data_IF_708595469695
#
_entry.id   IF_708595469695
#
_cell.length_a   1.000
_cell.length_b   1.000
_cell.length_c   1.000
_cell.angle_alpha   90.00
_cell.angle_beta   90.00
_cell.angle_gamma   90.00
#
_symmetry.space_group_name_H-M   'P 1'
#
loop_
_entity.id
_entity.type
_entity.pdbx_description
1 polymer ?
#
# COMPACT_ATOMS: atom_id res chain seq x y z
N UNK A 1 -10.99 19.09 18.41
CA UNK A 1 -11.05 19.62 16.87
C UNK A 1 -11.61 18.59 15.79
N UNK A 2 -12.35 19.11 15.19
CA UNK A 2 -13.64 18.12 14.46
C UNK A 2 -12.25 17.68 13.29
N UNK A 3 -11.81 16.45 12.75
CA UNK A 3 -10.75 15.95 11.78
C UNK A 3 -11.84 16.15 10.86
N UNK A 4 -11.31 16.96 9.23
CA UNK A 4 -11.85 17.26 8.22
C UNK A 4 -12.26 15.26 7.63
N UNK A 5 -13.08 15.35 7.06
CA UNK A 5 -13.41 14.61 6.24
C UNK A 5 -12.51 13.36 5.92
N UNK A 6 -12.34 12.76 6.62
CA UNK A 6 -10.78 11.74 6.27
C UNK A 6 -11.57 10.51 4.81
N UNK A 7 -12.71 10.50 4.62
CA UNK A 7 -13.22 9.85 3.80
C UNK A 7 -12.88 10.58 2.16
N UNK A 8 -12.43 12.28 2.77
CA UNK A 8 -12.16 12.84 1.05
C UNK A 8 -10.44 12.00 0.34
N UNK A 9 -9.76 10.92 1.64
CA UNK A 9 -8.88 10.75 1.24
C UNK A 9 -9.38 9.38 0.50
N UNK A 10 -10.11 8.49 0.33
CA UNK A 10 -10.52 7.61 -0.26
C UNK A 10 -10.49 7.77 -1.80
N UNK A 11 -10.98 8.84 -2.77
CA UNK A 11 -11.17 8.98 -4.14
C UNK A 11 -9.87 9.33 -4.68
N UNK A 12 -8.59 9.96 -3.54
CA UNK A 12 -7.53 10.35 -3.69
C UNK A 12 -6.70 9.30 -3.90
N UNK A 13 -6.75 7.97 -3.24
CA UNK A 13 -5.92 7.33 -3.03
C UNK A 13 -6.24 6.17 -4.28
N UNK A 14 -7.82 6.08 -4.56
CA UNK A 14 -8.49 5.16 -5.65
C UNK A 14 -7.65 5.94 -7.46
N UNK A 15 -7.63 6.86 -7.22
CA UNK A 15 -6.64 8.06 -8.61
C UNK A 15 -5.43 7.68 -8.57
N UNK A 16 -4.85 7.42 -7.55
CA UNK A 16 -3.07 7.11 -7.50
C UNK A 16 -3.24 5.98 -7.37
N UNK A 17 -3.97 4.70 -6.97
CA UNK A 17 -3.72 3.07 -7.28
C UNK A 17 -4.52 2.72 -8.44
N UNK A 18 -5.31 3.63 -9.10
CA UNK A 18 -5.74 2.92 -10.07
C UNK A 18 -7.12 1.66 -9.46
N UNK A 19 -7.71 1.67 -8.16
CA UNK A 19 -8.99 0.65 -7.87
C UNK A 19 -9.56 1.28 -7.26
N UNK A 20 -10.83 1.37 -6.93
CA UNK A 20 -11.81 1.59 -6.62
C UNK A 20 -12.43 0.80 -5.62
N UNK A 21 -12.35 1.01 -4.15
CA UNK A 21 -13.21 0.19 -3.30
C UNK A 21 -14.24 -0.21 -2.69
N UNK A 22 -14.85 -0.85 -2.74
CA UNK A 22 -16.07 -1.36 -2.38
C UNK A 22 -16.33 -0.56 -0.90
N UNK A 23 -15.28 -1.06 0.44
CA UNK A 23 -15.31 -0.10 1.10
C UNK A 23 -14.15 0.94 1.30
N UNK A 24 -14.94 1.94 1.54
CA UNK A 24 -14.13 3.26 1.33
C UNK A 24 -13.23 3.73 3.10
N UNK A 25 -14.02 2.51 3.70
CA UNK A 25 -13.08 2.33 5.33
C UNK A 25 -11.97 2.12 5.16
N UNK A 26 -11.42 1.17 4.43
CA UNK A 26 -10.38 0.10 3.61
C UNK A 26 -9.65 1.25 3.32
N UNK A 27 -9.26 2.43 1.96
CA UNK A 27 -8.59 3.27 1.50
C UNK A 27 -8.47 4.10 2.59
N UNK A 28 -9.43 4.96 3.90
CA UNK A 28 -9.07 5.44 4.82
C UNK A 28 -8.35 4.59 5.74
N UNK A 29 -7.93 3.89 6.35
CA UNK A 29 -7.38 2.81 6.75
C UNK A 29 -6.21 2.85 6.17
N UNK A 30 -5.49 2.65 5.54
CA UNK A 30 -4.59 2.57 5.02
C UNK A 30 -3.52 3.16 4.96
N UNK A 31 -4.00 4.35 4.69
CA UNK A 31 -3.62 6.30 4.72
C UNK A 31 -3.39 6.61 6.14
N UNK A 32 -4.20 5.80 7.33
CA UNK A 32 -4.37 6.24 8.86
C UNK A 32 -2.77 6.04 9.61
N UNK A 33 -2.27 6.80 9.82
CA UNK A 33 -1.10 7.41 10.59
C UNK A 33 -0.97 7.48 11.73
N UNK A 34 -1.97 8.83 12.07
CA UNK A 34 -2.12 9.94 13.38
C UNK A 34 -1.78 8.53 14.65
N UNK A 35 -2.93 8.33 15.50
CA UNK A 35 -3.26 7.34 16.39
C UNK A 35 -3.83 6.06 16.33
N UNK A 36 -3.50 5.50 17.28
CA UNK A 36 -3.88 3.57 17.28
C UNK A 36 -5.18 3.92 16.42
N UNK A 37 -6.26 4.92 16.77
CA UNK A 37 -7.35 4.98 16.11
C UNK A 37 -7.87 6.35 16.00
N UNK A 38 -8.59 7.00 14.89
CA UNK A 38 -9.39 8.08 14.90
C UNK A 38 -10.75 7.97 15.03
N UNK A 39 -11.38 8.42 15.83
CA UNK A 39 -12.98 8.77 15.74
C UNK A 39 -13.30 9.87 14.22
N UNK A 40 -14.56 9.37 13.49
CA UNK A 40 -14.89 10.02 12.49
C UNK A 40 -16.28 9.90 12.24
N UNK A 41 -17.13 10.78 11.70
CA UNK A 41 -18.54 10.89 11.79
C UNK A 41 -19.38 10.65 9.96
N UNK A 42 -19.34 8.90 9.87
CA UNK A 42 -20.24 8.19 9.22
C UNK A 42 -21.54 8.22 8.79
N UNK A 43 -22.23 8.95 8.08
CA UNK A 43 -23.93 9.03 7.78
C UNK A 43 -24.73 9.40 9.47
N UNK A 44 -24.01 10.38 10.12
CA UNK A 44 -24.43 10.74 11.48
C UNK A 44 -24.06 9.80 12.15
N UNK A 45 -23.06 8.93 12.10
CA UNK A 45 -22.86 7.72 13.03
C UNK A 45 -21.05 8.21 13.78
N UNK A 46 -20.47 8.16 15.02
CA UNK A 46 -19.06 7.65 15.01
C UNK A 46 -18.76 6.56 14.71
N UNK A 47 -18.19 6.42 13.94
CA UNK A 47 -17.06 5.39 13.73
C UNK A 47 -15.61 5.45 13.95
N UNK A 48 -14.90 4.33 13.75
CA UNK A 48 -13.55 4.58 14.52
C UNK A 48 -12.89 3.18 13.08
N UNK A 49 -11.60 4.05 12.75
CA UNK A 49 -10.74 3.80 12.16
C UNK A 49 -9.40 3.50 12.65
N UNK A 50 -8.95 2.41 12.76
CA UNK A 50 -7.39 1.85 13.16
C UNK A 50 -6.15 2.71 12.29
N UNK A 51 -5.12 2.56 12.89
CA UNK A 51 -3.93 2.44 11.89
C UNK A 51 -3.70 1.59 11.07
N UNK A 52 -2.98 2.36 10.38
CA UNK A 52 -2.36 1.39 8.94
C UNK A 52 -1.80 -0.13 9.56
N UNK A 53 -1.18 -0.11 10.55
CA UNK A 53 0.19 -1.25 10.90
C UNK A 53 -0.50 -2.48 10.51
N UNK A 54 -1.81 -3.13 10.63
CA UNK A 54 -1.99 -4.37 10.78
C UNK A 54 -2.13 -4.68 8.99
N UNK A 55 -3.01 -3.82 8.23
CA UNK A 55 -2.39 -4.04 7.12
C UNK A 55 -1.77 -4.02 6.28
N UNK A 56 -0.65 -3.06 7.08
CA UNK A 56 0.67 -3.24 6.24
C UNK A 56 1.73 -4.13 6.45
N UNK A 57 1.57 -5.04 7.49
CA UNK A 57 2.01 -6.50 7.77
C UNK A 57 1.24 -7.63 6.80
N UNK A 58 -0.23 -7.31 6.78
CA UNK A 58 -0.83 -8.04 5.95
C UNK A 58 -0.25 -7.58 3.97
N UNK A 59 0.17 -6.69 3.79
CA UNK A 59 0.28 -6.54 2.45
C UNK A 59 1.80 -6.63 1.98
N UNK A 60 2.71 -6.48 3.32
CA UNK A 60 4.10 -6.63 2.80
C UNK A 60 4.05 -8.66 2.53
N UNK A 61 3.33 -9.32 3.41
CA UNK A 61 2.73 -10.51 3.06
C UNK A 61 2.29 -10.73 1.60
N UNK A 62 1.74 -9.90 1.31
CA UNK A 62 0.90 -10.47 0.02
C UNK A 62 1.88 -9.67 -1.31
N UNK A 63 2.26 -8.82 -1.20
CA UNK A 63 3.75 -7.83 -1.87
C UNK A 63 4.28 -9.37 -2.12
N UNK A 64 5.03 -9.93 -1.39
CA UNK A 64 6.06 -11.18 -1.02
C UNK A 64 5.73 -12.10 -1.90
N UNK A 65 4.13 -12.55 -1.77
CA UNK A 65 3.54 -13.65 -2.14
C UNK A 65 2.96 -13.57 -3.57
N UNK A 66 3.13 -12.77 -4.31
CA UNK A 66 2.53 -12.15 -5.63
C UNK A 66 3.73 -12.15 -6.08
N UNK A 67 5.00 -11.56 -5.79
CA UNK A 67 6.22 -11.27 -6.62
C UNK A 67 7.03 -12.58 -6.85
N UNK A 68 6.66 -13.10 -5.50
CA UNK A 68 7.47 -14.35 -6.03
C UNK A 68 6.94 -15.40 -6.25
N UNK A 69 5.65 -15.27 -6.96
CA UNK A 69 5.07 -16.49 -8.24
C UNK A 69 5.00 -16.07 -9.38
N UNK A 70 5.18 -14.73 -9.64
CA UNK A 70 5.82 -14.40 -10.40
C UNK A 70 6.92 -14.36 -10.85
N UNK A 71 8.29 -14.39 -10.09
CA UNK A 71 9.33 -14.70 -10.30
C UNK A 71 9.78 -16.29 -10.71
N UNK A 72 8.94 -17.39 -9.66
CA UNK A 72 9.09 -18.43 -9.85
C UNK A 72 8.60 -19.10 -11.17
N UNK A 73 7.25 -18.07 -11.43
CA UNK A 73 6.05 -18.44 -13.50
C UNK A 73 7.35 -17.82 -14.44
N UNK A 74 8.55 -17.05 -14.44
CA UNK A 74 9.03 -16.44 -15.18
C UNK A 74 9.98 -17.38 -16.16
N UNK A 75 10.47 -18.67 -15.51
CA UNK A 75 10.89 -20.10 -15.83
C UNK A 75 12.57 -19.54 -16.97
N UNK A 76 12.66 -18.85 -16.37
CA UNK A 76 14.42 -18.38 -16.55
C UNK A 76 15.40 -19.69 -15.87
N UNK A 77 16.56 -19.90 -16.27
CA UNK A 77 17.25 -20.32 -15.51
C UNK A 77 17.69 -19.90 -14.06
N UNK A 78 16.38 -19.47 -13.12
CA UNK A 78 17.09 -18.83 -11.87
C UNK A 78 18.24 -19.21 -10.92
N UNK A 79 18.76 -18.61 -10.38
CA UNK A 79 19.36 -18.76 -9.28
C UNK A 79 18.71 -19.19 -7.98
N UNK A 80 18.66 -19.32 -6.94
CA UNK A 80 18.00 -18.38 -5.68
C UNK A 80 18.25 -17.75 -5.20
N UNK A 81 19.58 -17.05 -5.41
CA UNK A 81 19.81 -15.64 -5.19
C UNK A 81 19.27 -14.61 -5.76
N UNK A 82 18.45 -14.82 -6.78
CA UNK A 82 17.82 -13.81 -7.57
C UNK A 82 16.71 -13.46 -7.19
N UNK A 83 15.88 -14.52 -6.11
CA UNK A 83 14.52 -14.08 -5.28
C UNK A 83 15.52 -13.40 -4.36
N UNK A 84 16.11 -13.22 -3.48
CA UNK A 84 16.90 -12.64 -2.14
C UNK A 84 16.71 -11.15 -2.96
N UNK A 85 18.32 -10.85 -4.06
CA UNK A 85 17.93 -9.53 -4.62
C UNK A 85 16.76 -8.87 -5.22
N UNK A 86 15.79 -10.02 -6.11
CA UNK A 86 14.54 -9.06 -6.32
C UNK A 86 14.16 -8.63 -5.38
N UNK A 87 13.59 -9.17 -4.17
CA UNK A 87 12.94 -8.71 -3.14
C UNK A 87 13.41 -7.81 -2.00
N UNK A 88 15.06 -7.49 -2.52
CA UNK A 88 15.47 -6.37 -1.90
C UNK A 88 15.39 -5.24 -2.59
N UNK A 89 15.32 -5.49 -3.97
CA UNK A 89 15.66 -4.71 -4.62
C UNK A 89 14.03 -3.82 -5.04
N UNK A 90 12.80 -4.54 -4.68
CA UNK A 90 11.68 -4.49 -4.99
C UNK A 90 10.78 -4.04 -3.27
N UNK A 91 10.80 -4.42 -2.64
CA UNK A 91 10.15 -4.79 -1.27
C UNK A 91 11.06 -3.90 -0.07
N UNK A 92 12.80 -3.59 -0.26
CA UNK A 92 13.14 -2.75 0.66
C UNK A 92 12.03 -1.57 1.42
N UNK A 93 12.60 -1.00 2.37
CA UNK A 93 11.87 0.39 2.74
C UNK A 93 11.81 1.35 2.15
N UNK A 94 13.53 1.45 1.45
CA UNK A 94 13.90 2.75 0.79
C UNK A 94 12.91 2.69 -0.58
N UNK A 95 12.61 1.30 -1.19
CA UNK A 95 12.25 1.33 -2.65
C UNK A 95 10.92 1.39 -2.27
N UNK A 96 10.22 0.61 -1.45
CA UNK A 96 8.68 0.92 -1.26
C UNK A 96 8.80 2.73 -1.03
N UNK A 97 9.15 3.25 -0.33
CA UNK A 97 9.21 4.84 0.79
C UNK A 97 9.28 5.52 -0.70
N UNK A 98 10.18 5.68 -1.71
CA UNK A 98 10.61 6.00 -3.13
C UNK A 98 9.19 6.14 -4.09
N UNK A 99 8.75 4.60 -4.15
CA UNK A 99 7.73 4.49 -5.44
C UNK A 99 6.66 5.14 -4.56
N UNK A 100 6.00 5.38 -3.29
CA UNK A 100 5.29 5.80 -2.52
C UNK A 100 4.99 7.62 -2.77
N UNK A 101 6.30 7.89 -2.59
CA UNK A 101 6.65 9.33 -2.87
C UNK A 101 6.44 9.79 -4.21
N UNK A 102 6.98 9.25 -5.43
CA UNK A 102 6.50 9.34 -6.72
C UNK A 102 5.36 9.06 -7.33
N UNK A 103 4.77 8.30 -6.65
CA UNK A 103 2.62 8.79 -6.86
C UNK A 103 2.01 9.39 -5.81
N UNK A 104 2.97 10.19 -4.84
CA UNK A 104 2.39 11.11 -4.44
C UNK A 104 1.00 10.96 -3.46
N UNK A 105 1.60 9.48 -3.01
CA UNK A 105 0.79 9.00 -1.62
C UNK A 105 1.02 9.61 -0.08
N UNK A 106 1.86 10.26 -0.31
CA UNK A 106 2.39 11.14 0.74
C UNK A 106 1.24 12.58 1.31
N UNK A 107 0.44 12.93 0.26
CA UNK A 107 -0.57 13.87 -0.06
C UNK A 107 -2.16 13.53 0.86
N UNK A 108 -1.49 12.21 0.47
CA UNK A 108 -2.83 11.67 1.11
C UNK A 108 -2.95 11.04 2.66
N UNK A 109 -1.50 10.86 3.16
CA UNK A 109 -1.47 10.35 4.79
C UNK A 109 -1.77 11.11 5.73
N UNK A 110 -2.41 10.80 6.67
CA UNK A 110 -3.15 11.02 7.92
C UNK A 110 -2.26 10.92 9.02
N UNK A 111 -1.23 12.22 9.08
CA UNK A 111 -0.58 12.13 10.80
C UNK A 111 -0.81 13.08 11.74
N UNK A 112 -0.04 12.64 12.95
CA UNK A 112 -0.65 13.64 14.09
C UNK A 112 -0.09 15.11 13.90
N UNK A 113 -0.85 16.11 14.44
CA UNK A 113 -0.61 17.48 14.62
C UNK A 113 0.80 17.14 15.34
N UNK A 114 2.38 17.59 14.80
CA UNK A 114 3.30 17.41 15.38
C UNK A 114 4.90 17.18 14.12
N UNK A 115 3.96 16.23 13.53
CA UNK A 115 4.81 15.47 12.42
C UNK A 115 4.86 16.51 11.24
N UNK A 116 6.36 16.58 10.60
CA UNK A 116 7.03 18.13 10.12
C UNK A 116 6.59 17.72 8.64
N UNK A 117 6.30 16.12 8.47
CA UNK A 117 5.83 15.69 7.10
C UNK A 117 5.98 13.93 6.88
N UNK A 118 5.53 13.31 6.35
CA UNK A 118 5.86 11.69 5.63
C UNK A 118 7.20 11.66 6.02
N UNK A 119 7.29 10.51 6.61
CA UNK A 119 8.71 10.19 6.39
C UNK A 119 8.86 8.91 5.96
N UNK A 120 10.35 8.43 5.23
CA UNK A 120 10.50 7.06 4.75
C UNK A 120 10.04 5.89 4.95
N UNK A 121 9.69 5.83 6.49
CA UNK A 121 9.47 4.86 7.15
C UNK A 121 7.81 5.18 7.06
N UNK A 122 7.31 6.18 6.97
CA UNK A 122 5.70 6.02 7.23
C UNK A 122 5.48 6.01 5.67
N UNK A 123 6.07 6.51 5.00
CA UNK A 123 5.66 6.04 3.64
C UNK A 123 5.62 4.58 3.10
N UNK A 124 7.11 4.12 3.22
CA UNK A 124 7.17 2.15 3.28
C UNK A 124 5.96 1.77 3.89
N UNK A 125 5.45 1.61 4.90
CA UNK A 125 4.54 1.59 5.80
C UNK A 125 2.93 1.81 5.13
N UNK A 126 3.26 2.67 4.85
CA UNK A 126 1.52 2.89 3.78
C UNK A 126 1.76 2.36 2.95
N UNK A 127 2.62 2.21 1.60
CA UNK A 127 2.66 1.61 0.65
C UNK A 127 2.12 0.19 0.79
N UNK A 128 2.75 -0.69 2.00
CA UNK A 128 2.66 -1.78 2.56
C UNK A 128 0.91 -1.91 3.06
N UNK A 129 0.67 -0.56 3.41
CA UNK A 129 -0.90 -1.10 4.23
C UNK A 129 -2.01 -0.68 2.81
N UNK A 130 -1.36 -0.19 1.70
CA UNK A 130 -2.47 0.23 0.54
C UNK A 130 -2.92 -1.29 -0.07
N UNK A 131 -1.57 -1.80 -0.33
CA UNK A 131 -1.80 -3.43 -0.57
C UNK A 131 -2.83 -4.19 0.36
N UNK A 132 -2.28 -4.38 1.39
CA UNK A 132 -3.48 -4.77 2.29
C UNK A 132 -4.43 -4.73 2.23
N UNK A 133 -4.93 -3.57 2.22
CA UNK A 133 -6.49 -2.81 2.26
C UNK A 133 -7.16 -2.88 0.84
N UNK A 134 -5.89 -3.02 -0.69
CA UNK A 134 -6.55 -3.56 -1.65
C UNK A 134 -6.89 -5.25 -1.86
N UNK A 135 -6.04 -6.02 -0.85
CA UNK A 135 -6.08 -7.13 -1.01
C UNK A 135 -7.30 -7.88 -0.19
N UNK A 136 -7.63 -7.21 0.87
CA UNK A 136 -8.70 -7.38 1.92
C UNK A 136 -10.30 -6.92 0.94
N UNK A 137 -9.94 -5.98 0.13
CA UNK A 137 -11.83 -5.52 -0.60
C UNK A 137 -11.62 -5.97 -1.38
N UNK A 138 -10.78 -6.95 -2.48
CA UNK A 138 -10.87 -7.52 -4.14
C UNK A 138 -9.63 -8.45 -3.85
N UNK A 139 -9.07 -9.04 -3.48
CA UNK A 139 -8.45 -10.25 -3.59
C UNK A 139 -6.77 -10.46 -4.42
N UNK A 140 -6.26 -11.49 -4.69
CA UNK A 140 -5.25 -11.63 -5.63
C UNK A 140 -5.34 -10.63 -7.11
N UNK A 141 -6.43 -10.89 -7.16
CA UNK A 141 -6.85 -10.06 -8.52
C UNK A 141 -6.62 -8.74 -8.35
N UNK A 142 -7.13 -7.63 -7.46
CA UNK A 142 -7.05 -6.92 -7.15
C UNK A 142 -6.26 -6.38 -6.99
N UNK A 143 -5.12 -6.88 -6.39
CA UNK A 143 -3.54 -6.56 -5.99
C UNK A 143 -2.73 -6.36 -7.32
N UNK A 144 -2.81 -7.36 -8.07
CA UNK A 144 -2.26 -8.12 -9.26
C UNK A 144 -2.24 -6.61 -9.90
N UNK A 145 -3.66 -6.55 -10.23
CA UNK A 145 -3.87 -5.05 -11.55
C UNK A 145 -3.27 -3.74 -10.50
N UNK A 146 -3.16 -3.72 -9.25
CA UNK A 146 -2.39 -2.67 -8.78
C UNK A 146 -1.01 -2.81 -8.89
N UNK A 147 -0.66 -3.71 -8.56
CA UNK A 147 0.93 -3.81 -8.69
C UNK A 147 1.47 -3.74 -10.42
N UNK A 148 0.42 -3.80 -11.17
CA UNK A 148 0.92 -3.74 -12.32
C UNK A 148 0.87 -2.17 -13.11
N UNK A 149 -0.22 -1.39 -12.48
CA UNK A 149 -0.05 0.21 -12.33
C UNK A 149 0.80 0.84 -11.57
N UNK A 150 1.05 0.37 -10.77
CA UNK A 150 2.69 0.92 -10.22
C UNK A 150 3.80 0.09 -10.47
N UNK A 151 3.91 -0.47 -11.54
CA UNK A 151 5.11 -0.72 -12.03
C UNK A 151 6.33 -1.85 -11.69
N UNK A 152 5.19 -2.37 -10.19
CA UNK A 152 6.14 -3.72 -9.43
C UNK A 152 6.89 -4.50 -10.40
N UNK A 153 6.38 -4.93 -11.94
CA UNK A 153 6.25 -5.89 -12.59
C UNK A 153 7.68 -5.80 -13.81
N UNK A 154 7.77 -4.56 -14.09
CA UNK A 154 8.87 -4.06 -14.70
C UNK A 154 10.06 -4.25 -14.27
N UNK A 155 10.87 -5.53 -14.30
CA UNK A 155 11.56 -6.17 -13.57
C UNK A 155 12.33 -6.98 -14.80
N UNK A 156 13.49 -7.17 -14.65
CA UNK A 156 14.43 -8.17 -15.35
C UNK A 156 13.88 -9.41 -15.34
N UNK A 157 13.76 -9.68 -13.90
CA UNK A 157 14.18 -11.00 -13.46
C UNK A 157 12.29 -11.55 -13.39
N UNK A 158 11.57 -10.81 -13.98
CA UNK A 158 10.01 -10.92 -13.68
C UNK A 158 9.74 -10.95 -15.24
N UNK A 159 10.36 -10.44 -16.22
CA UNK A 159 9.77 -10.69 -17.68
C UNK A 159 10.35 -12.08 -18.21
N UNK A 160 9.32 -12.35 -19.11
CA UNK A 160 9.22 -13.91 -20.03
C UNK A 160 10.31 -13.27 -21.10
N UNK A 161 11.33 -13.25 -21.26
CA UNK A 161 12.18 -13.46 -22.50
C UNK A 161 11.48 -14.55 -23.94
#
# INVERSE_FOLDING_TARGET
MSNPDIFSRAPQIEAIVGYTFSNKTHAVEAVQMAAPQIATVVSGSISRVDNNRRLAVLGNAVLAKVLCAAWFGAHTPLQLTDWDRLRNELLSNDTLAARGFNLGLDTCVITNAGNSGVSSKMMSTTVEAVIGAIYEDGGDDAVHLVLTNMGFFQHALLTVM
#
